data_IF_637376429427
#
_entry.id   IF_637376429427
#
_cell.length_a   1.000
_cell.length_b   1.000
_cell.length_c   1.000
_cell.angle_alpha   90.00
_cell.angle_beta   90.00
_cell.angle_gamma   90.00
#
_symmetry.space_group_name_H-M   'P 1'
#
loop_
_entity.id
_entity.type
_entity.pdbx_description
1 polymer ?
#
# COMPACT_ATOMS: atom_id res chain seq x y z
N UNK A 1 -6.99 -17.96 5.18
CA UNK A 1 -6.03 -17.68 5.03
C UNK A 1 -5.51 -16.66 3.45
N UNK A 2 -6.81 -15.71 3.43
CA UNK A 2 -7.01 -14.72 2.69
C UNK A 2 -7.89 -13.80 2.80
N UNK A 3 -9.03 -14.28 3.20
CA UNK A 3 -10.00 -13.44 4.09
C UNK A 3 -9.71 -13.01 5.47
N UNK A 4 -9.30 -13.96 6.07
CA UNK A 4 -8.84 -13.63 7.60
C UNK A 4 -7.76 -12.43 7.78
N UNK A 5 -7.04 -12.38 6.55
CA UNK A 5 -5.60 -11.60 6.66
C UNK A 5 -6.21 -10.03 5.90
N UNK A 6 -7.48 -10.08 5.31
CA UNK A 6 -7.97 -9.09 4.55
C UNK A 6 -9.54 -7.93 5.96
N UNK A 7 -9.71 -9.28 6.74
CA UNK A 7 -10.56 -8.64 7.66
C UNK A 7 -9.53 -8.14 8.68
N UNK A 8 -8.56 -8.49 9.25
CA UNK A 8 -8.01 -8.42 10.35
C UNK A 8 -6.95 -7.12 9.77
N UNK A 9 -6.78 -6.45 8.28
CA UNK A 9 -6.56 -5.10 8.01
C UNK A 9 -7.32 -3.72 8.08
N UNK A 10 -8.89 -4.48 7.48
CA UNK A 10 -9.83 -4.10 7.51
C UNK A 10 -10.11 -3.33 9.03
N UNK A 11 -10.30 -4.23 9.90
CA UNK A 11 -10.35 -4.27 11.28
C UNK A 11 -9.14 -3.21 11.85
N UNK A 12 -8.04 -3.06 11.53
CA UNK A 12 -6.94 -1.88 12.08
C UNK A 12 -7.76 -0.53 11.14
N UNK A 13 -7.85 -0.71 10.00
CA UNK A 13 -8.32 0.83 9.41
C UNK A 13 -9.33 1.66 9.94
N UNK A 14 -10.69 0.56 9.96
CA UNK A 14 -11.74 1.27 11.06
C UNK A 14 -11.38 1.25 12.39
N UNK A 15 -10.57 0.82 13.47
CA UNK A 15 -10.24 1.07 14.46
C UNK A 15 -9.31 2.42 14.39
N UNK A 16 -8.53 2.61 13.69
CA UNK A 16 -7.46 3.91 13.30
C UNK A 16 -8.34 4.97 12.75
N UNK A 17 -9.45 5.10 12.20
CA UNK A 17 -10.31 5.73 11.48
C UNK A 17 -11.53 6.12 12.79
N UNK A 18 -11.57 5.51 13.74
CA UNK A 18 -12.41 5.59 15.04
C UNK A 18 -11.43 6.64 15.96
N UNK A 19 -10.34 6.29 16.00
CA UNK A 19 -9.90 7.19 16.81
C UNK A 19 -9.23 8.48 16.42
N UNK A 20 -8.83 8.58 15.04
CA UNK A 20 -9.34 9.98 14.30
C UNK A 20 -9.86 10.33 14.57
N UNK A 21 -11.19 10.44 14.33
CA UNK A 21 -12.29 10.95 14.90
C UNK A 21 -12.41 11.69 15.89
N UNK A 22 -12.02 10.67 16.97
CA UNK A 22 -12.11 11.17 18.49
C UNK A 22 -11.14 12.29 18.77
N UNK A 23 -9.84 12.26 18.04
CA UNK A 23 -8.56 12.79 18.21
C UNK A 23 -8.09 13.18 17.06
N UNK A 24 -8.18 14.26 16.53
CA UNK A 24 -7.79 14.08 15.17
C UNK A 24 -6.35 15.28 15.37
N UNK A 25 -6.31 15.90 16.38
CA UNK A 25 -5.35 16.45 16.53
C UNK A 25 -4.37 15.83 17.29
N UNK A 26 -4.37 14.35 17.66
CA UNK A 26 -3.44 13.59 18.39
C UNK A 26 -1.99 13.84 17.07
N UNK A 27 -1.10 13.89 17.33
CA UNK A 27 0.28 13.91 16.17
C UNK A 27 0.66 12.78 15.82
N UNK A 28 0.00 11.23 16.70
CA UNK A 28 0.25 9.81 16.83
C UNK A 28 -0.67 9.18 15.73
N UNK A 29 -1.55 9.35 15.82
CA UNK A 29 -2.72 9.40 14.79
C UNK A 29 -2.78 10.11 13.42
N UNK A 30 -1.86 11.40 13.40
CA UNK A 30 -2.06 11.94 12.15
C UNK A 30 -0.65 11.35 11.92
N UNK A 31 0.08 11.02 12.61
CA UNK A 31 1.80 10.15 11.58
C UNK A 31 0.77 8.50 11.37
N UNK A 32 0.21 8.00 11.95
CA UNK A 32 -0.24 6.44 11.40
C UNK A 32 -1.66 6.63 10.74
N UNK A 33 -2.02 7.93 9.96
CA UNK A 33 -3.31 8.01 8.90
C UNK A 33 -2.18 8.36 7.80
N UNK A 34 -1.49 9.36 7.89
CA UNK A 34 -0.29 9.95 6.98
C UNK A 34 0.92 9.17 6.48
N UNK A 35 1.61 8.17 7.42
CA UNK A 35 2.33 7.27 6.83
C UNK A 35 2.16 6.28 6.09
N UNK A 36 2.13 6.38 4.96
CA UNK A 36 2.43 4.68 4.33
C UNK A 36 4.02 4.17 4.65
N UNK A 37 4.04 3.16 5.44
CA UNK A 37 5.30 2.21 5.13
C UNK A 37 5.85 2.86 3.71
N UNK A 38 7.73 3.12 4.36
CA UNK A 38 8.61 3.53 3.08
C UNK A 38 8.85 2.42 2.23
N UNK A 39 9.45 2.34 1.38
CA UNK A 39 9.89 0.93 0.32
C UNK A 39 10.29 0.32 1.14
N UNK A 40 11.36 0.63 2.25
CA UNK A 40 12.77 0.57 2.89
C UNK A 40 12.09 -0.22 3.68
N UNK A 41 11.19 0.23 4.30
CA UNK A 41 10.45 -0.51 5.64
C UNK A 41 9.63 -1.93 5.43
N UNK A 42 8.76 -1.42 4.08
CA UNK A 42 8.31 -2.94 3.80
C UNK A 42 9.60 -4.11 3.21
N UNK A 43 10.45 -3.37 2.17
CA UNK A 43 11.73 -4.56 2.44
C UNK A 43 12.54 -4.94 3.54
N UNK A 44 12.13 -4.62 4.23
CA UNK A 44 12.77 -5.04 5.59
C UNK A 44 12.10 -5.82 6.20
N UNK A 45 11.24 -6.04 6.41
CA UNK A 45 9.96 -6.74 6.52
C UNK A 45 9.80 -7.72 6.08
N UNK A 46 10.30 -8.99 7.02
CA UNK A 46 10.78 -10.57 6.81
C UNK A 46 9.05 -11.45 6.47
N UNK A 47 8.00 -10.30 6.95
CA UNK A 47 6.65 -11.16 6.82
C UNK A 47 5.97 -10.81 5.40
N UNK A 48 7.02 -9.79 4.83
CA UNK A 48 6.41 -8.85 3.34
C UNK A 48 6.39 -10.18 2.25
N UNK A 49 5.30 -10.76 1.30
CA UNK A 49 5.43 -11.35 0.72
C UNK A 49 6.19 -10.81 -0.58
N UNK A 50 7.54 -11.69 -0.56
CA UNK A 50 8.64 -11.67 -1.58
C UNK A 50 8.26 -12.76 -2.79
N UNK A 51 8.36 -11.88 -4.46
CA UNK A 51 7.56 -12.91 -5.73
C UNK A 51 8.71 -13.04 -6.31
N UNK A 52 9.57 -13.65 -6.71
CA UNK A 52 10.56 -13.96 -7.84
C UNK A 52 10.12 -14.03 -9.16
N UNK A 53 9.74 -13.56 -9.93
CA UNK A 53 8.96 -13.66 -11.65
C UNK A 53 9.54 -12.91 -12.71
N UNK A 54 9.66 -13.20 -13.90
CA UNK A 54 9.57 -12.77 -14.95
C UNK A 54 8.23 -11.74 -15.18
N UNK A 55 8.42 -10.27 -15.21
CA UNK A 55 6.94 -9.23 -14.97
C UNK A 55 7.51 -8.84 -16.27
N UNK A 56 6.36 -9.22 -17.47
CA UNK A 56 6.20 -8.19 -17.91
C UNK A 56 5.48 -6.12 -18.15
N UNK A 57 5.53 -5.31 -18.72
CA UNK A 57 5.46 -4.23 -18.55
C UNK A 57 3.85 -4.28 -19.17
N UNK A 58 2.94 -4.30 -18.79
CA UNK A 58 1.64 -3.78 -19.49
C UNK A 58 1.25 -2.67 -20.39
N UNK A 59 1.83 -1.81 -19.32
CA UNK A 59 1.40 -0.27 -19.26
C UNK A 59 2.17 0.80 -18.08
N UNK A 60 2.34 2.15 -18.85
CA UNK A 60 2.33 3.40 -17.95
C UNK A 60 1.73 4.68 -17.64
N UNK A 61 1.68 5.14 -16.87
CA UNK A 61 0.49 6.33 -16.41
C UNK A 61 1.08 7.44 -15.53
N UNK A 62 1.16 7.86 -16.58
CA UNK A 62 2.43 9.56 -16.10
C UNK A 62 1.22 10.34 -15.93
N UNK A 63 1.33 11.28 -14.68
CA UNK A 63 0.24 12.66 -14.74
C UNK A 63 0.96 13.07 -13.80
N UNK A 64 0.78 14.50 -14.40
CA UNK A 64 1.02 15.80 -13.62
C UNK A 64 0.07 17.05 -12.79
N UNK A 65 0.26 16.58 -11.67
CA UNK A 65 -0.38 17.20 -10.77
C UNK A 65 -0.07 18.20 -10.61
N UNK A 66 -1.37 19.05 -10.25
CA UNK A 66 -1.61 20.88 -9.85
C UNK A 66 -0.54 21.43 -9.22
N UNK A 67 0.13 20.65 -7.95
CA UNK A 67 0.92 20.88 -6.75
C UNK A 67 2.44 20.73 -7.91
N UNK A 68 2.57 20.34 -8.71
CA UNK A 68 3.96 20.27 -9.57
C UNK A 68 4.30 19.02 -8.82
N UNK A 69 3.86 17.85 -8.45
CA UNK A 69 4.15 16.90 -8.78
C UNK A 69 3.77 15.78 -9.91
N UNK A 70 4.49 14.76 -9.95
CA UNK A 70 4.09 13.31 -11.05
C UNK A 70 3.82 11.98 -10.06
N UNK A 71 2.90 12.00 -10.34
CA UNK A 71 2.24 10.35 -10.47
C UNK A 71 2.66 9.38 -11.49
N UNK A 72 3.24 8.53 -11.30
CA UNK A 72 3.20 7.38 -12.05
C UNK A 72 3.28 5.88 -11.31
N UNK A 73 2.00 5.76 -12.20
CA UNK A 73 1.36 3.90 -12.34
C UNK A 73 2.23 3.10 -13.30
N UNK A 74 2.53 2.38 -13.05
CA UNK A 74 3.00 0.96 -13.77
C UNK A 74 2.16 -0.73 -13.87
N UNK A 75 1.57 -1.10 -14.57
CA UNK A 75 0.92 -2.62 -14.51
C UNK A 75 2.07 -3.67 -14.75
N UNK A 76 2.02 -4.46 -13.83
CA UNK A 76 2.97 -5.87 -14.01
C UNK A 76 2.12 -6.90 -14.21
N UNK A 77 2.74 -7.51 -15.56
CA UNK A 77 2.12 -9.08 -15.59
C UNK A 77 3.23 -10.28 -14.92
N UNK A 78 3.04 -11.00 -14.19
CA UNK A 78 3.52 -12.06 -13.67
C UNK A 78 3.44 -13.29 -14.95
N UNK A 79 4.55 -13.35 -15.54
CA UNK A 79 4.65 -14.27 -16.30
C UNK A 79 4.90 -15.78 -15.83
N UNK A 80 5.17 -16.04 -14.54
CA UNK A 80 5.18 -17.60 -14.17
C UNK A 80 3.81 -17.51 -13.31
N UNK A 81 2.91 -16.74 -13.03
CA UNK A 81 1.58 -16.96 -12.49
C UNK A 81 0.81 -17.97 -13.05
N UNK A 82 0.42 -18.69 -12.53
CA UNK A 82 -0.52 -19.82 -12.70
C UNK A 82 -2.11 -19.33 -13.17
N UNK A 83 -2.50 -18.07 -12.61
CA UNK A 83 -3.27 -17.33 -11.96
C UNK A 83 -3.73 -16.13 -13.09
N UNK A 84 -4.19 -15.41 -13.96
CA UNK A 84 -3.64 -14.15 -14.28
C UNK A 84 -4.42 -13.10 -13.53
#
# INVERSE_FOLDING_TARGET
ERPDAAIRELGKLVLLAKAWRSAPDDPELKRLVSTSETREQVLANPDARQVESFWEVLGEKIESRRDGLVSHSTWLLDLKSTTP
#
